data_IF_754890170747
#
_entry.id   IF_754890170747
#
_cell.length_a   1.000
_cell.length_b   1.000
_cell.length_c   1.000
_cell.angle_alpha   90.00
_cell.angle_beta   90.00
_cell.angle_gamma   90.00
#
_symmetry.space_group_name_H-M   'P 1'
#
loop_
_entity.id
_entity.type
_entity.pdbx_description
1 polymer ?
#
# COMPACT_ATOMS: atom_id res chain seq x y z
N UNK A 1 -10.53 17.87 -30.62
CA UNK A 1 -11.23 18.55 -29.79
C UNK A 1 -12.47 19.36 -30.24
N UNK A 2 -11.56 20.13 -31.69
CA UNK A 2 -12.28 21.78 -32.79
C UNK A 2 -13.25 20.86 -33.09
N UNK A 3 -12.93 19.58 -33.91
CA UNK A 3 -14.09 19.43 -35.23
C UNK A 3 -15.43 18.85 -34.08
N UNK A 4 -15.14 18.58 -32.89
CA UNK A 4 -16.44 17.92 -32.37
C UNK A 4 -17.15 19.25 -32.00
N UNK A 5 -16.67 20.35 -31.22
CA UNK A 5 -17.36 21.57 -30.83
C UNK A 5 -18.03 22.26 -32.38
N UNK A 6 -16.79 22.43 -33.43
CA UNK A 6 -17.82 22.47 -34.62
C UNK A 6 -18.94 22.28 -34.52
N UNK A 7 -19.29 21.19 -35.12
CA UNK A 7 -20.07 20.05 -34.84
C UNK A 7 -21.26 20.40 -33.79
N UNK A 8 -21.03 20.56 -32.48
CA UNK A 8 -22.12 20.41 -31.50
C UNK A 8 -22.52 21.96 -31.59
N UNK A 9 -21.98 23.00 -32.37
CA UNK A 9 -22.73 24.19 -32.63
C UNK A 9 -23.34 23.77 -33.56
N UNK A 10 -22.98 23.40 -34.47
CA UNK A 10 -23.20 23.57 -35.78
C UNK A 10 -24.68 22.79 -36.06
N UNK A 11 -24.99 21.69 -34.85
CA UNK A 11 -26.13 21.03 -35.02
C UNK A 11 -27.04 21.57 -33.42
N UNK A 12 -26.52 22.54 -33.09
CA UNK A 12 -27.43 22.74 -31.74
C UNK A 12 -27.73 22.01 -30.77
N UNK A 13 -26.43 21.85 -30.65
CA UNK A 13 -26.42 20.43 -29.57
C UNK A 13 -27.05 20.83 -28.11
N UNK A 14 -27.93 20.77 -27.26
CA UNK A 14 -28.10 20.99 -26.28
C UNK A 14 -27.57 20.20 -25.14
N UNK A 15 -27.13 20.50 -23.91
CA UNK A 15 -26.86 19.30 -23.22
C UNK A 15 -27.65 18.77 -22.59
N UNK A 16 -27.93 17.04 -22.07
CA UNK A 16 -28.86 16.35 -21.92
C UNK A 16 -28.27 15.33 -20.42
N UNK A 17 -29.31 15.30 -19.32
CA UNK A 17 -28.48 14.51 -18.20
C UNK A 17 -27.96 13.08 -18.65
N UNK A 18 -28.61 12.37 -19.62
CA UNK A 18 -28.82 10.90 -20.08
C UNK A 18 -28.12 10.66 -20.92
N UNK A 19 -27.22 11.51 -21.73
CA UNK A 19 -26.83 11.08 -23.01
C UNK A 19 -25.87 12.50 -23.35
N UNK A 20 -24.55 11.73 -24.28
CA UNK A 20 -23.39 12.62 -23.63
C UNK A 20 -23.13 13.29 -25.47
N UNK A 21 -23.01 14.15 -25.25
CA UNK A 21 -22.49 15.22 -26.50
C UNK A 21 -22.04 14.04 -27.74
N UNK A 22 -21.14 13.79 -27.43
CA UNK A 22 -20.86 12.80 -28.84
C UNK A 22 -22.03 11.73 -28.89
N UNK A 23 -22.44 11.08 -28.04
CA UNK A 23 -23.58 10.23 -28.29
C UNK A 23 -24.50 10.90 -29.46
N UNK A 24 -25.34 12.27 -28.73
CA UNK A 24 -26.17 12.94 -29.17
C UNK A 24 -25.67 13.75 -30.92
N UNK A 25 -24.45 14.06 -31.03
CA UNK A 25 -24.25 14.26 -32.58
C UNK A 25 -24.16 13.03 -33.44
N UNK A 26 -23.76 12.09 -32.68
CA UNK A 26 -23.60 10.32 -33.24
C UNK A 26 -25.16 10.30 -33.95
N UNK A 27 -25.71 9.87 -32.68
CA UNK A 27 -27.28 9.89 -33.36
C UNK A 27 -28.25 10.77 -34.65
N UNK A 28 -27.39 12.10 -34.76
CA UNK A 28 -28.11 12.65 -35.32
C UNK A 28 -27.56 12.69 -36.94
N UNK A 29 -25.96 12.36 -36.91
CA UNK A 29 -25.24 12.43 -38.12
C UNK A 29 -25.50 11.21 -38.96
N UNK A 30 -25.67 9.49 -38.02
CA UNK A 30 -25.96 8.26 -38.65
C UNK A 30 -27.13 7.63 -38.32
N UNK A 31 -28.15 7.81 -37.33
CA UNK A 31 -29.48 7.91 -37.06
C UNK A 31 -28.78 6.54 -35.32
N UNK A 32 -30.24 5.73 -35.46
CA UNK A 32 -29.60 4.32 -34.31
C UNK A 32 -28.97 3.50 -35.35
N UNK A 33 -28.32 3.37 -36.38
CA UNK A 33 -27.78 2.37 -37.10
C UNK A 33 -26.78 1.69 -36.12
N UNK A 34 -25.85 1.14 -36.99
CA UNK A 34 -24.62 -0.07 -36.53
C UNK A 34 -23.21 1.15 -36.50
N UNK A 35 -23.59 2.31 -37.26
CA UNK A 35 -22.28 3.29 -37.47
C UNK A 35 -22.52 4.24 -35.85
N UNK A 36 -23.39 4.01 -35.61
CA UNK A 36 -23.75 5.06 -33.69
C UNK A 36 -23.12 4.36 -32.68
N UNK A 37 -23.38 2.63 -32.94
CA UNK A 37 -22.90 1.58 -32.31
C UNK A 37 -21.83 1.29 -32.18
N UNK A 38 -21.22 1.67 -33.26
CA UNK A 38 -19.46 1.55 -33.52
C UNK A 38 -19.25 2.86 -32.87
N UNK A 39 -19.77 3.79 -33.06
CA UNK A 39 -19.47 4.95 -32.31
C UNK A 39 -18.94 5.35 -30.75
N UNK A 40 -20.21 4.86 -30.08
CA UNK A 40 -20.03 4.63 -28.92
C UNK A 40 -19.62 3.28 -27.98
N UNK A 41 -18.43 2.22 -29.18
CA UNK A 41 -18.16 1.27 -28.54
C UNK A 41 -16.71 2.04 -28.19
N UNK A 42 -16.12 2.42 -29.87
CA UNK A 42 -15.05 3.11 -29.58
C UNK A 42 -14.75 4.09 -28.47
N UNK A 43 -15.38 5.05 -28.41
CA UNK A 43 -16.01 6.05 -27.27
C UNK A 43 -15.28 5.21 -25.95
N UNK A 44 -16.04 4.07 -25.39
CA UNK A 44 -15.65 3.56 -24.52
C UNK A 44 -14.54 2.79 -24.18
N UNK A 45 -13.83 2.27 -25.45
CA UNK A 45 -12.74 1.74 -25.39
C UNK A 45 -11.36 2.62 -25.41
N UNK A 46 -11.73 4.16 -26.01
CA UNK A 46 -10.90 5.00 -25.68
C UNK A 46 -10.78 5.71 -23.90
N UNK A 47 -12.09 5.40 -23.63
CA UNK A 47 -12.09 5.72 -22.02
C UNK A 47 -11.60 5.37 -20.96
N UNK A 48 -11.59 3.17 -21.24
CA UNK A 48 -10.90 2.61 -20.37
C UNK A 48 -9.78 2.37 -21.17
N UNK A 49 -9.12 2.96 -22.38
CA UNK A 49 -7.40 2.88 -22.44
C UNK A 49 -6.89 3.80 -21.52
N UNK A 50 -7.82 5.49 -21.40
CA UNK A 50 -7.26 6.38 -20.98
C UNK A 50 -7.40 6.06 -19.64
N UNK A 51 -7.79 5.26 -18.49
CA UNK A 51 -7.34 4.66 -17.23
C UNK A 51 -7.00 3.82 -17.16
N UNK A 52 -6.70 2.84 -18.14
CA UNK A 52 -4.99 2.01 -18.06
C UNK A 52 -3.99 2.93 -18.11
N UNK A 53 -3.75 4.01 -18.65
CA UNK A 53 -2.44 4.86 -18.41
C UNK A 53 -1.96 5.19 -16.97
N UNK A 54 -3.19 5.73 -16.48
CA UNK A 54 -3.34 5.90 -14.88
C UNK A 54 -3.09 4.26 -14.34
N UNK A 55 -3.22 3.52 -14.34
CA UNK A 55 -2.69 1.98 -13.44
C UNK A 55 -1.63 2.00 -14.21
N UNK A 56 -0.71 2.12 -14.89
CA UNK A 56 0.68 2.44 -15.56
C UNK A 56 1.13 2.81 -14.91
N UNK A 57 0.95 4.15 -14.82
CA UNK A 57 2.06 5.25 -14.03
C UNK A 57 1.84 5.40 -13.20
N UNK A 58 0.57 5.65 -11.88
CA UNK A 58 0.68 5.48 -10.83
C UNK A 58 1.29 4.83 -9.70
N UNK A 59 1.72 3.69 -9.98
CA UNK A 59 2.52 2.56 -9.46
C UNK A 59 4.12 3.07 -9.20
N UNK A 60 4.75 3.60 -10.37
CA UNK A 60 6.02 4.37 -10.36
C UNK A 60 6.17 5.39 -9.48
N UNK A 61 5.03 6.09 -9.81
CA UNK A 61 4.96 7.50 -9.19
C UNK A 61 4.89 7.53 -7.18
N UNK A 62 4.06 6.72 -6.86
CA UNK A 62 4.18 5.73 -5.64
C UNK A 62 5.23 5.62 -5.10
N UNK A 63 5.71 4.32 -5.75
CA UNK A 63 7.09 3.83 -5.46
C UNK A 63 8.00 5.23 -5.41
N UNK A 64 8.16 5.78 -6.31
CA UNK A 64 9.55 6.87 -6.04
C UNK A 64 9.51 7.56 -4.69
N UNK A 65 8.03 8.01 -4.43
CA UNK A 65 7.40 8.71 -3.14
C UNK A 65 7.96 8.03 -1.72
N UNK A 66 7.78 6.50 -1.60
CA UNK A 66 8.07 5.41 -0.75
C UNK A 66 9.23 5.10 -0.83
N UNK A 67 10.01 5.43 -1.62
CA UNK A 67 11.35 5.53 -1.43
C UNK A 67 11.96 6.74 -1.22
N UNK A 68 11.54 7.90 -0.79
CA UNK A 68 11.66 9.08 -0.52
C UNK A 68 11.16 8.61 1.12
N UNK A 69 10.08 7.70 1.36
CA UNK A 69 9.78 7.58 2.88
C UNK A 69 8.92 8.92 3.11
N UNK A 70 8.22 9.10 1.82
CA UNK A 70 6.71 9.88 2.43
C UNK A 70 5.52 9.15 1.93
N UNK A 71 5.79 7.66 1.76
CA UNK A 71 4.39 6.93 1.75
C UNK A 71 5.02 5.47 2.52
N UNK A 72 4.25 4.64 2.55
CA UNK A 72 4.31 2.96 2.95
C UNK A 72 5.75 2.28 2.31
N UNK A 73 6.31 2.01 2.98
CA UNK A 73 7.55 0.90 2.05
C UNK A 73 7.16 0.11 1.26
N UNK A 74 5.78 -0.68 1.64
CA UNK A 74 5.13 -1.52 0.99
C UNK A 74 5.29 -1.18 -0.57
N UNK A 75 4.90 -0.18 -1.13
CA UNK A 75 4.38 0.59 -2.40
C UNK A 75 5.81 0.50 -3.13
N UNK A 76 7.32 0.50 -2.49
CA UNK A 76 8.52 0.28 -3.44
C UNK A 76 8.51 -1.30 -3.50
N UNK A 77 7.74 -2.51 -2.93
CA UNK A 77 8.06 -3.53 -3.37
C UNK A 77 7.94 -4.09 -4.79
N UNK A 78 8.59 -4.47 -5.96
CA UNK A 78 8.35 -4.79 -7.09
C UNK A 78 7.64 -6.52 -6.58
N UNK A 79 6.32 -6.43 -7.24
CA UNK A 79 5.82 -8.52 -7.17
C UNK A 79 6.61 -8.92 -8.43
N UNK A 80 6.13 -10.20 -8.67
CA UNK A 80 6.88 -11.24 -9.30
C UNK A 80 7.05 -10.82 -10.69
N UNK A 81 6.44 -9.89 -11.34
CA UNK A 81 6.58 -9.56 -12.69
C UNK A 81 7.01 -8.27 -12.77
N UNK A 82 7.86 -7.71 -11.99
CA UNK A 82 8.85 -6.10 -12.12
C UNK A 82 7.60 -5.35 -11.89
N UNK A 83 6.02 -5.68 -11.20
CA UNK A 83 5.03 -4.60 -11.46
C UNK A 83 4.64 -4.38 -10.06
N UNK A 84 4.43 -3.13 -9.30
CA UNK A 84 4.02 -2.63 -8.46
C UNK A 84 2.70 -2.92 -8.33
N UNK A 85 2.48 -3.93 -7.72
CA UNK A 85 1.06 -4.51 -7.06
C UNK A 85 0.49 -4.01 -6.67
N UNK A 86 0.87 -3.46 -5.26
CA UNK A 86 0.46 -2.66 -4.07
C UNK A 86 0.29 -1.21 -4.51
N UNK A 87 0.79 -0.56 -5.46
CA UNK A 87 0.24 0.89 -6.25
C UNK A 87 -0.73 0.64 -6.48
N UNK A 88 -1.11 -0.86 -7.55
CA UNK A 88 -2.26 -1.09 -8.47
C UNK A 88 -3.63 -1.17 -7.80
N UNK A 89 -3.59 -1.81 -6.53
CA UNK A 89 -4.51 -2.17 -5.51
C UNK A 89 -4.64 -1.06 -4.91
N UNK A 90 -4.17 0.02 -4.18
CA UNK A 90 -3.87 1.06 -3.74
C UNK A 90 -4.74 1.86 -4.40
N UNK A 91 -4.69 2.36 -5.98
CA UNK A 91 -5.62 3.13 -6.86
C UNK A 91 -6.59 2.40 -7.29
N UNK A 92 -6.80 1.23 -7.42
CA UNK A 92 -8.45 0.80 -7.93
C UNK A 92 -9.14 0.78 -6.38
N UNK A 93 -8.48 1.00 -5.34
CA UNK A 93 -9.49 1.26 -4.03
C UNK A 93 -9.94 2.23 -3.76
N UNK A 94 -8.71 3.17 -3.79
CA UNK A 94 -9.11 4.59 -3.84
C UNK A 94 -10.07 5.46 -5.28
N UNK A 95 -9.33 4.78 -6.43
CA UNK A 95 -10.80 4.86 -7.42
C UNK A 95 -12.38 4.36 -7.24
N UNK A 96 -12.31 3.04 -6.65
CA UNK A 96 -13.95 2.88 -6.72
C UNK A 96 -14.07 3.73 -5.08
N UNK A 97 -13.59 4.08 -4.45
CA UNK A 97 -14.04 5.06 -2.89
C UNK A 97 -14.78 6.17 -3.82
N UNK A 98 -13.58 6.96 -4.82
CA UNK A 98 -14.42 8.01 -5.20
C UNK A 98 -15.51 7.64 -6.04
N UNK A 99 -15.50 6.73 -7.08
CA UNK A 99 -16.41 6.29 -7.84
C UNK A 99 -18.07 6.20 -6.78
N UNK A 100 -17.67 5.78 -5.63
CA UNK A 100 -19.30 4.97 -4.46
C UNK A 100 -19.34 6.54 -4.25
N UNK A 101 -18.73 6.87 -3.57
CA UNK A 101 -18.86 8.59 -2.64
C UNK A 101 -19.84 9.71 -4.34
N UNK A 102 -19.13 9.58 -4.86
CA UNK A 102 -20.02 10.66 -5.75
C UNK A 102 -21.13 9.77 -7.08
N UNK A 103 -21.35 8.40 -6.41
CA UNK A 103 -22.70 7.69 -6.83
C UNK A 103 -21.84 8.10 -8.76
N UNK A 104 -20.39 7.93 -9.50
CA UNK A 104 -20.54 7.62 -10.42
C UNK A 104 -20.69 9.07 -11.52
N UNK A 105 -20.93 10.43 -10.87
CA UNK A 105 -21.71 11.55 -11.37
C UNK A 105 -20.31 12.27 -11.78
N UNK A 106 -20.21 12.23 -13.19
CA UNK A 106 -18.76 12.81 -13.70
C UNK A 106 -19.05 14.41 -13.43
N UNK A 107 -20.16 14.88 -13.35
CA UNK A 107 -20.08 16.37 -12.95
C UNK A 107 -19.63 16.98 -12.00
N UNK A 108 -19.46 16.42 -10.71
CA UNK A 108 -18.62 16.42 -9.28
C UNK A 108 -17.66 16.14 -9.66
N UNK A 109 -16.94 14.91 -10.38
CA UNK A 109 -15.66 13.93 -10.50
C UNK A 109 -15.10 14.99 -11.47
N UNK A 110 -15.21 15.84 -12.43
CA UNK A 110 -14.49 16.57 -13.35
C UNK A 110 -13.58 17.74 -12.56
N UNK A 111 -14.39 18.95 -11.58
CA UNK A 111 -13.91 19.71 -10.61
C UNK A 111 -12.85 19.25 -9.87
N UNK A 112 -12.56 17.80 -9.30
CA UNK A 112 -11.77 17.47 -8.76
C UNK A 112 -10.99 16.89 -9.05
N UNK A 113 -10.33 16.40 -10.74
CA UNK A 113 -9.50 15.77 -11.46
C UNK A 113 -9.02 17.40 -11.95
N UNK A 114 -9.32 18.64 -12.54
CA UNK A 114 -8.97 19.61 -13.03
C UNK A 114 -8.62 20.07 -12.13
N UNK A 115 -8.61 20.16 -10.54
CA UNK A 115 -8.06 20.81 -10.08
C UNK A 115 -6.77 20.11 -9.78
N UNK A 116 -6.75 18.97 -9.55
CA UNK A 116 -5.10 18.57 -9.29
C UNK A 116 -4.57 18.28 -10.92
N UNK A 117 -4.84 18.59 -11.41
CA UNK A 117 -4.10 18.62 -13.11
C UNK A 117 -3.61 19.84 -13.62
N UNK A 118 -4.28 21.31 -13.10
CA UNK A 118 -4.08 22.78 -13.15
C UNK A 118 -2.58 22.94 -12.16
N UNK A 119 -3.16 22.48 -11.24
CA UNK A 119 -2.21 22.44 -9.77
C UNK A 119 -0.88 21.87 -10.45
N UNK A 120 -0.78 20.92 -10.54
CA UNK A 120 0.25 19.72 -11.45
C UNK A 120 1.02 20.46 -12.08
N UNK A 121 0.54 21.34 -13.14
CA UNK A 121 0.97 21.98 -14.69
C UNK A 121 1.44 23.57 -13.59
N UNK A 122 0.66 24.04 -13.09
CA UNK A 122 0.87 25.26 -12.04
C UNK A 122 2.27 25.10 -11.61
N UNK A 123 2.33 24.03 -10.64
CA UNK A 123 3.79 23.88 -9.74
C UNK A 123 4.79 22.99 -10.43
N UNK A 124 4.23 22.46 -11.43
CA UNK A 124 5.71 22.08 -12.98
C UNK A 124 6.19 23.44 -13.71
N UNK A 125 5.50 24.44 -13.93
CA UNK A 125 5.55 25.77 -14.89
C UNK A 125 6.41 26.45 -13.99
N UNK A 126 5.93 26.67 -12.62
CA UNK A 126 6.52 27.67 -11.75
C UNK A 126 8.14 27.02 -11.63
N UNK A 127 8.12 25.57 -10.80
CA UNK A 127 9.54 24.69 -11.04
C UNK A 127 10.66 24.47 -12.05
N UNK A 128 9.81 24.85 -13.58
CA UNK A 128 10.73 24.97 -14.23
C UNK A 128 11.21 26.55 -14.82
N UNK A 129 10.64 27.58 -14.52
CA UNK A 129 11.03 29.14 -14.46
C UNK A 129 11.87 29.18 -13.33
N UNK A 130 11.77 28.16 -12.08
CA UNK A 130 13.09 28.22 -11.09
C UNK A 130 13.80 28.04 -11.47
N UNK A 131 14.05 26.82 -12.23
CA UNK A 131 14.86 25.97 -12.89
C UNK A 131 16.13 26.77 -13.88
N UNK A 132 14.90 27.35 -14.88
CA UNK A 132 16.12 28.20 -15.58
C UNK A 132 16.55 29.06 -15.23
N UNK A 133 15.66 30.07 -14.56
CA UNK A 133 16.82 31.12 -13.67
C UNK A 133 18.01 30.49 -12.80
N UNK A 134 18.13 29.50 -12.27
CA UNK A 134 19.18 28.56 -11.58
C UNK A 134 20.18 28.18 -12.46
N UNK A 135 19.92 27.56 -13.21
CA UNK A 135 20.79 26.90 -14.47
C UNK A 135 21.32 28.01 -15.13
N UNK A 136 20.61 29.22 -15.94
CA UNK A 136 20.92 30.01 -16.39
C UNK A 136 21.51 29.39 -17.82
N UNK A 137 21.70 28.32 -18.75
CA UNK A 137 21.91 27.84 -19.47
C UNK A 137 21.12 28.72 -20.80
N UNK A 138 21.96 28.30 -22.40
CA UNK A 138 21.40 28.81 -23.43
C UNK A 138 20.12 29.28 -23.72
N UNK A 139 19.59 30.14 -23.94
CA UNK A 139 18.64 30.80 -24.22
C UNK A 139 17.06 30.52 -22.78
N UNK A 140 17.59 30.59 -21.66
CA UNK A 140 17.37 30.35 -20.40
C UNK A 140 16.14 31.99 -20.03
N UNK A 141 16.21 32.98 -20.82
CA UNK A 141 15.22 33.86 -20.67
C UNK A 141 14.14 33.48 -21.19
N UNK A 142 13.99 32.92 -22.57
CA UNK A 142 13.11 32.77 -23.45
C UNK A 142 12.23 31.62 -22.71
N UNK A 143 12.73 30.39 -22.53
CA UNK A 143 12.45 29.18 -22.03
C UNK A 143 11.80 29.26 -20.80
N UNK A 144 12.62 30.38 -19.66
CA UNK A 144 11.77 30.97 -18.49
C UNK A 144 10.50 32.17 -18.74
N UNK A 145 10.53 32.49 -19.80
CA UNK A 145 9.62 33.55 -20.04
C UNK A 145 8.32 32.55 -20.42
N UNK A 146 8.33 31.84 -21.79
CA UNK A 146 7.63 30.89 -22.16
C UNK A 146 6.72 29.66 -20.64
N UNK A 147 7.60 29.01 -19.82
CA UNK A 147 7.20 28.76 -18.91
C UNK A 147 6.54 29.62 -17.50
N UNK A 148 6.44 30.59 -17.42
CA UNK A 148 6.34 31.92 -16.93
C UNK A 148 4.89 32.37 -17.29
N UNK A 149 4.55 32.24 -18.61
CA UNK A 149 3.15 32.41 -19.24
C UNK A 149 2.02 31.29 -19.06
N UNK A 150 3.00 30.21 -19.38
CA UNK A 150 2.14 29.04 -18.42
C UNK A 150 2.01 28.43 -17.75
N UNK A 151 2.92 29.10 -16.45
CA UNK A 151 2.37 29.02 -15.04
C UNK A 151 1.32 30.41 -14.52
N UNK A 152 0.87 31.11 -15.19
CA UNK A 152 -0.03 31.87 -15.05
C UNK A 152 -0.76 32.03 -15.77
N UNK A 153 -1.14 31.38 -16.57
CA UNK A 153 -2.29 30.61 -17.54
C UNK A 153 -2.81 29.67 -16.61
N UNK A 154 -1.85 28.44 -16.18
CA UNK A 154 -2.69 27.51 -15.30
C UNK A 154 -2.99 27.63 -14.05
N UNK A 155 -2.36 28.97 -13.67
CA UNK A 155 -2.84 29.35 -11.87
C UNK A 155 -4.60 30.53 -11.92
N UNK A 156 -4.46 31.17 -13.16
CA UNK A 156 -5.54 31.47 -13.72
C UNK A 156 -6.67 30.52 -14.17
N UNK A 157 -6.07 29.63 -14.63
CA UNK A 157 -7.45 28.60 -15.30
C UNK A 157 -8.11 27.68 -13.52
N UNK A 158 -6.75 27.61 -12.68
CA UNK A 158 -7.21 27.11 -11.35
C UNK A 158 -7.94 27.73 -10.32
N UNK A 159 -7.34 29.08 -10.63
CA UNK A 159 -8.47 30.05 -9.67
C UNK A 159 -9.77 30.15 -10.19
N UNK A 160 -10.08 30.26 -11.35
CA UNK A 160 -11.60 30.14 -12.17
C UNK A 160 -12.33 28.98 -11.60
N UNK A 161 -11.69 27.56 -11.70
CA UNK A 161 -12.12 26.65 -11.44
C UNK A 161 -12.65 26.32 -9.89
N UNK A 162 -11.85 27.15 -9.15
CA UNK A 162 -11.88 26.75 -7.43
C UNK A 162 -12.99 27.74 -7.47
N UNK A 163 -12.92 28.59 -8.21
CA UNK A 163 -13.97 29.70 -7.52
C UNK A 163 -15.23 29.53 -8.48
N UNK A 164 -15.28 29.10 -9.45
CA UNK A 164 -16.61 28.77 -9.96
C UNK A 164 -17.62 27.78 -9.16
N UNK A 165 -16.43 26.43 -9.51
CA UNK A 165 -16.96 25.21 -9.00
C UNK A 165 -16.79 24.69 -7.26
N UNK A 166 -16.77 25.99 -6.95
CA UNK A 166 -16.75 25.58 -5.19
C UNK A 166 -17.82 24.79 -4.56
N UNK A 167 -18.74 25.84 -5.13
CA UNK A 167 -19.99 24.27 -4.90
C UNK A 167 -21.00 23.01 -5.43
N UNK A 168 -19.82 22.88 -6.31
CA UNK A 168 -20.20 22.26 -6.64
C UNK A 168 -19.04 20.27 -6.47
N UNK A 169 -18.53 20.62 -5.96
CA UNK A 169 -17.74 19.76 -5.04
C UNK A 169 -16.04 20.17 -5.30
N UNK A 170 -15.62 21.52 -5.58
CA UNK A 170 -14.08 21.90 -5.49
C UNK A 170 -13.50 22.18 -3.97
N UNK A 171 -14.84 22.21 -3.31
CA UNK A 171 -13.98 22.42 -1.58
C UNK A 171 -13.64 21.23 -1.06
N UNK A 172 -14.02 19.93 -1.93
CA UNK A 172 -13.08 18.51 -1.57
C UNK A 172 -11.72 18.92 -1.59
N UNK A 173 -11.55 19.52 -2.79
CA UNK A 173 -9.91 19.15 -3.58
C UNK A 173 -9.38 20.55 -2.00
N UNK A 174 -10.24 21.21 -1.90
CA UNK A 174 -9.10 21.91 -0.75
C UNK A 174 -8.98 21.18 0.52
N UNK A 175 -9.63 20.49 0.77
CA UNK A 175 -9.71 19.60 2.34
C UNK A 175 -8.71 18.69 2.02
N UNK A 176 -8.88 17.35 0.92
CA UNK A 176 -8.07 16.11 0.54
C UNK A 176 -6.21 16.68 0.01
N UNK A 177 -5.88 17.54 -0.67
CA UNK A 177 -4.39 18.01 -0.74
C UNK A 177 -3.56 17.96 0.58
N UNK A 178 -4.19 19.26 1.41
CA UNK A 178 -3.78 18.92 2.77
C UNK A 178 -3.64 17.95 3.67
N UNK A 179 -4.67 17.42 3.22
CA UNK A 179 -4.52 15.98 4.03
C UNK A 179 -3.72 15.34 3.83
N UNK A 180 -4.01 14.62 2.31
CA UNK A 180 -2.50 14.16 1.44
C UNK A 180 -1.05 14.36 2.35
N UNK A 181 -1.01 15.78 1.97
CA UNK A 181 0.50 16.53 3.11
C UNK A 181 0.68 16.58 3.86
N UNK A 182 -0.21 16.43 4.92
CA UNK A 182 0.01 16.05 6.04
C UNK A 182 0.21 14.56 6.47
N UNK A 183 -0.75 13.69 5.78
CA UNK A 183 -0.59 12.04 5.69
C UNK A 183 1.29 11.68 5.33
N UNK A 184 1.45 12.46 4.15
CA UNK A 184 3.36 12.25 3.45
C UNK A 184 3.82 12.65 4.49
N UNK A 185 3.78 13.70 5.15
CA UNK A 185 4.76 13.97 6.51
C UNK A 185 4.39 13.63 7.60
N UNK A 186 3.59 12.76 8.25
CA UNK A 186 3.15 12.13 9.00
C UNK A 186 3.96 10.66 8.78
N UNK A 187 4.31 10.28 7.81
CA UNK A 187 4.84 8.94 7.50
C UNK A 187 6.21 9.12 7.51
N UNK A 188 6.82 10.10 6.83
CA UNK A 188 8.03 11.01 6.96
C UNK A 188 8.67 11.16 8.24
N UNK A 189 7.89 11.33 9.28
CA UNK A 189 8.10 11.74 10.24
C UNK A 189 8.35 10.08 11.49
N UNK A 190 7.41 9.37 11.13
CA UNK A 190 7.54 8.32 12.08
C UNK A 190 8.40 7.38 11.44
N UNK A 191 8.84 7.26 10.19
CA UNK A 191 10.12 6.51 9.67
C UNK A 191 11.49 7.37 10.20
N UNK A 192 11.56 8.59 9.95
CA UNK A 192 12.64 9.27 10.45
C UNK A 192 12.89 9.02 12.41
N UNK A 193 11.72 8.99 13.20
CA UNK A 193 11.82 8.41 14.49
C UNK A 193 12.35 7.36 14.98
N UNK A 194 11.95 6.07 13.64
CA UNK A 194 12.39 4.44 13.72
C UNK A 194 13.47 4.47 13.86
N UNK A 195 14.21 5.62 12.64
CA UNK A 195 15.52 5.63 11.94
C UNK A 195 16.43 6.01 13.58
N UNK A 196 15.94 7.00 13.84
CA UNK A 196 16.66 7.85 14.75
C UNK A 196 17.03 6.92 16.26
N UNK A 197 15.65 6.08 16.42
CA UNK A 197 15.78 4.44 17.59
C UNK A 197 16.88 3.76 17.44
N UNK A 198 17.12 3.38 15.97
CA UNK A 198 17.81 2.10 15.35
C UNK A 198 19.25 2.43 14.67
N UNK A 199 19.77 3.88 14.70
CA UNK A 199 21.01 4.42 14.68
C UNK A 199 22.07 3.49 15.59
N UNK A 200 22.79 3.30 14.76
CA UNK A 200 25.06 3.26 15.41
C UNK A 200 25.22 4.14 15.95
N UNK A 201 24.75 5.18 15.26
CA UNK A 201 25.95 6.09 15.58
C UNK A 201 25.81 6.48 17.25
N UNK A 202 26.90 6.93 17.86
CA UNK A 202 27.40 6.90 19.19
C UNK A 202 27.85 5.13 19.67
N UNK A 203 27.09 4.36 18.61
CA UNK A 203 27.83 3.01 19.33
C UNK A 203 29.24 2.72 19.28
N UNK A 204 30.58 2.57 19.39
CA UNK A 204 31.51 1.96 18.97
C UNK A 204 31.10 0.27 18.46
N UNK A 205 31.68 -0.01 17.86
CA UNK A 205 31.55 -1.83 17.01
C UNK A 205 32.79 -2.65 17.77
N UNK A 206 31.84 -2.50 19.25
CA UNK A 206 33.00 -3.67 19.86
C UNK A 206 32.73 -5.19 18.97
N UNK A 207 33.70 -5.83 19.32
CA UNK A 207 34.20 -7.54 18.90
C UNK A 207 32.97 -8.36 19.97
N UNK A 208 32.58 -9.03 19.39
CA UNK A 208 31.61 -9.75 19.94
C UNK A 208 32.13 -11.15 21.08
N UNK A 209 32.07 -10.24 22.10
CA UNK A 209 32.36 -11.44 23.39
C UNK A 209 31.47 -11.63 24.51
N UNK A 210 31.75 -12.77 24.74
CA UNK A 210 30.51 -13.34 25.05
C UNK A 210 29.03 -14.07 24.45
N UNK A 211 29.13 -14.30 23.34
CA UNK A 211 28.36 -14.96 22.57
C UNK A 211 28.30 -16.51 23.11
N UNK A 212 29.19 -17.38 23.83
CA UNK A 212 29.52 -18.02 25.17
C UNK A 212 28.55 -17.82 25.97
N UNK A 213 27.00 -17.26 25.67
CA UNK A 213 26.29 -17.43 26.96
C UNK A 213 26.33 -19.00 27.80
N UNK A 214 27.22 -18.75 29.11
CA UNK A 214 27.19 -19.72 29.75
C UNK A 214 25.65 -19.95 29.83
N UNK A 215 24.42 -19.51 29.81
CA UNK A 215 23.46 -19.84 30.12
C UNK A 215 22.63 -21.18 29.30
N UNK A 216 22.37 -22.31 30.02
CA UNK A 216 21.61 -22.93 29.19
C UNK A 216 20.09 -22.89 28.50
N UNK A 217 20.04 -22.31 26.94
CA UNK A 217 19.35 -21.74 26.43
C UNK A 217 18.23 -22.64 26.96
N UNK A 218 16.58 -22.39 27.38
CA UNK A 218 16.00 -23.36 27.38
C UNK A 218 15.43 -23.98 26.25
N UNK A 219 15.10 -25.22 25.61
CA UNK A 219 14.48 -25.87 24.63
C UNK A 219 13.25 -26.24 24.76
N UNK A 220 12.06 -25.64 24.44
CA UNK A 220 10.59 -26.49 24.74
C UNK A 220 10.05 -27.41 23.52
N UNK A 221 10.19 -28.54 23.55
CA UNK A 221 9.44 -29.23 22.02
C UNK A 221 8.10 -29.89 22.25
N UNK A 222 7.28 -29.29 21.34
CA UNK A 222 6.04 -29.56 21.33
C UNK A 222 5.66 -31.08 20.53
N UNK A 223 5.01 -31.40 21.52
CA UNK A 223 5.07 -32.63 20.65
C UNK A 223 3.58 -33.58 20.73
N UNK A 224 2.85 -34.07 19.46
CA UNK A 224 1.43 -34.44 19.54
C UNK A 224 1.67 -36.09 19.04
N UNK A 225 2.92 -36.60 19.53
CA UNK A 225 3.07 -37.95 18.91
C UNK A 225 4.26 -39.00 19.65
N UNK A 226 4.75 -39.64 19.28
CA UNK A 226 6.03 -40.75 19.71
C UNK A 226 6.13 -41.78 18.16
N UNK A 227 7.10 -40.48 17.37
CA UNK A 227 7.34 -40.79 15.87
C UNK A 227 8.65 -40.58 15.76
N UNK A 228 8.90 -40.56 14.62
CA UNK A 228 10.48 -40.51 13.58
C UNK A 228 10.68 -38.80 13.59
N UNK A 229 9.75 -37.85 13.91
CA UNK A 229 9.59 -36.82 13.41
C UNK A 229 9.99 -35.95 15.29
N UNK A 230 9.46 -36.72 16.14
CA UNK A 230 9.88 -36.43 17.47
C UNK A 230 10.64 -36.29 17.78
N UNK A 231 11.55 -37.88 17.28
CA UNK A 231 12.93 -38.38 18.24
C UNK A 231 14.32 -37.22 17.04
N UNK A 232 13.43 -36.79 16.02
CA UNK A 232 14.78 -35.86 15.33
C UNK A 232 14.73 -34.77 16.13
N UNK A 233 13.61 -34.41 16.47
CA UNK A 233 13.09 -33.01 17.30
C UNK A 233 13.67 -33.14 18.76
N UNK A 234 13.65 -33.93 19.23
CA UNK A 234 14.19 -34.07 20.42
C UNK A 234 15.96 -34.30 20.28
N UNK A 235 16.39 -34.73 19.04
CA UNK A 235 18.20 -34.85 18.57
C UNK A 235 18.22 -33.61 18.75
N UNK A 236 17.69 -33.07 17.54
CA UNK A 236 17.97 -31.55 17.67
C UNK A 236 18.15 -30.44 18.55
N UNK A 237 17.02 -30.77 19.43
CA UNK A 237 16.67 -29.65 21.12
C UNK A 237 17.69 -30.23 21.46
N UNK A 238 18.06 -31.47 21.78
CA UNK A 238 19.46 -31.64 23.01
C UNK A 238 20.93 -31.76 22.18
N UNK A 239 20.91 -30.92 20.86
CA UNK A 239 22.68 -30.45 20.22
C UNK A 239 22.06 -29.24 20.52
N UNK A 240 21.25 -28.17 20.81
CA UNK A 240 21.12 -26.88 21.37
C UNK A 240 21.21 -26.55 22.34
N UNK A 241 20.58 -27.30 23.47
CA UNK A 241 20.94 -27.27 25.02
C UNK A 241 20.84 -28.97 25.53
N UNK A 242 21.43 -29.03 26.78
CA UNK A 242 21.31 -29.76 27.90
C UNK A 242 19.66 -29.89 28.77
N UNK A 243 19.15 -28.63 28.79
CA UNK A 243 17.96 -27.63 29.31
C UNK A 243 16.24 -28.16 28.17
N UNK A 244 16.49 -29.63 28.00
CA UNK A 244 15.23 -29.93 27.24
C UNK A 244 13.99 -30.15 27.75
N UNK A 245 12.87 -29.97 27.18
CA UNK A 245 11.66 -30.32 28.28
C UNK A 245 10.71 -30.60 27.03
N UNK A 246 9.86 -31.80 26.66
CA UNK A 246 8.71 -32.09 25.91
C UNK A 246 7.34 -31.77 26.60
N UNK A 247 6.38 -30.86 25.51
CA UNK A 247 5.76 -30.69 25.84
C UNK A 247 4.62 -31.29 25.14
N UNK A 248 3.22 -31.71 25.71
CA UNK A 248 1.76 -32.49 24.70
C UNK A 248 0.89 -31.70 25.74
N UNK A 249 0.22 -31.03 24.80
CA UNK A 249 -1.01 -30.75 25.59
C UNK A 249 -2.04 -31.76 24.91
N UNK A 250 -2.74 -31.83 25.94
CA UNK A 250 -3.83 -33.28 26.51
C UNK A 250 -5.47 -32.03 25.98
N UNK A 251 -5.39 -32.86 24.45
CA UNK A 251 -7.02 -32.44 23.25
C UNK A 251 -7.77 -33.98 23.64
N UNK A 252 -6.49 -34.47 23.50
CA UNK A 252 -7.44 -36.72 23.21
C UNK A 252 -6.68 -37.54 24.30
N UNK A 253 -7.60 -37.47 25.58
CA UNK A 253 -6.63 -38.68 26.66
C UNK A 253 -6.06 -39.52 26.28
N UNK A 254 -6.69 -40.35 24.87
CA UNK A 254 -6.67 -41.37 24.47
C UNK A 254 -5.19 -41.30 23.98
N UNK A 255 -4.46 -40.29 23.24
CA UNK A 255 -3.61 -39.71 22.35
C UNK A 255 -2.43 -39.83 23.31
N UNK A 256 -2.61 -38.72 23.90
CA UNK A 256 -1.79 -38.49 25.68
C UNK A 256 -1.66 -39.85 26.52
N UNK A 257 -2.39 -40.51 26.42
CA UNK A 257 -1.89 -42.02 27.50
C UNK A 257 -1.01 -42.79 26.85
N UNK A 258 -1.45 -42.97 25.22
CA UNK A 258 -0.26 -43.96 24.37
C UNK A 258 0.99 -43.08 24.58
N UNK A 259 1.11 -41.63 24.14
CA UNK A 259 2.11 -40.98 24.72
C UNK A 259 2.92 -41.12 25.82
N UNK A 260 2.57 -40.87 26.80
CA UNK A 260 3.25 -41.43 28.37
C UNK A 260 3.05 -42.45 28.22
N UNK A 261 2.68 -43.61 27.78
CA UNK A 261 3.25 -45.03 27.93
C UNK A 261 4.54 -45.45 26.99
N UNK A 262 4.46 -44.99 25.92
CA UNK A 262 5.48 -44.80 25.17
C UNK A 262 7.19 -44.41 25.86
N UNK A 263 6.76 -42.68 26.18
CA UNK A 263 7.80 -42.33 26.86
C UNK A 263 9.24 -42.66 27.63
N UNK A 264 8.87 -43.31 28.21
CA UNK A 264 10.08 -44.05 28.84
C UNK A 264 10.87 -44.68 28.20
N UNK A 265 9.99 -45.04 27.27
CA UNK A 265 11.29 -45.84 26.00
C UNK A 265 11.58 -44.92 25.11
N UNK A 266 10.91 -43.87 24.43
CA UNK A 266 11.94 -43.55 23.42
C UNK A 266 11.41 -41.71 23.61
N UNK A 267 11.45 -41.20 24.66
CA UNK A 267 11.78 -40.02 25.60
C UNK A 267 13.47 -39.35 25.80
N UNK A 268 14.24 -40.54 25.91
CA UNK A 268 15.56 -40.38 25.75
C UNK A 268 16.01 -39.84 27.38
N UNK A 269 15.09 -39.78 28.29
CA UNK A 269 15.23 -38.66 29.62
C UNK A 269 15.11 -37.50 29.44
N UNK A 270 14.35 -37.25 28.07
CA UNK A 270 13.70 -35.73 28.54
C UNK A 270 12.59 -35.71 29.44
N UNK A 271 12.25 -34.45 30.15
CA UNK A 271 11.01 -35.10 30.79
C UNK A 271 9.37 -34.98 30.09
N UNK A 272 8.58 -34.86 29.91
CA UNK A 272 7.27 -34.47 29.35
C UNK A 272 6.70 -34.04 30.29
N UNK A 273 6.44 -32.85 29.88
CA UNK A 273 4.97 -32.04 31.05
C UNK A 273 3.52 -31.86 29.56
N UNK A 274 2.93 -32.50 30.59
CA UNK A 274 1.20 -32.61 30.43
C UNK A 274 0.62 -31.63 30.67
N UNK A 275 -0.01 -30.46 29.09
CA UNK A 275 -0.78 -29.12 29.82
C UNK A 275 -1.77 -29.70 29.67
N UNK A 276 -2.92 -29.74 30.52
CA UNK A 276 -4.57 -29.78 30.42
C UNK A 276 -4.98 -28.80 29.63
N UNK A 277 -5.63 -29.15 28.67
CA UNK A 277 -6.46 -28.21 27.68
C UNK A 277 -8.03 -28.44 27.79
N UNK A 278 -8.62 -28.00 28.78
CA UNK A 278 -10.31 -28.05 29.15
C UNK A 278 -11.23 -27.71 27.74
N UNK A 279 -10.67 -26.77 26.69
CA UNK A 279 -11.56 -26.47 25.54
C UNK A 279 -10.29 -26.79 24.21
N UNK A 280 -9.89 -27.64 24.40
CA UNK A 280 -9.05 -28.58 23.46
C UNK A 280 -8.32 -27.02 22.23
N UNK A 281 -7.72 -26.20 23.05
CA UNK A 281 -7.35 -25.22 22.12
C UNK A 281 -5.72 -25.73 22.74
N UNK A 282 -4.39 -25.41 21.21
CA UNK A 282 -3.26 -25.79 21.46
C UNK A 282 -2.39 -24.68 22.40
N UNK A 283 -3.07 -23.52 21.77
CA UNK A 283 -2.19 -22.35 21.68
C UNK A 283 -1.79 -22.13 23.13
N UNK A 284 -3.35 -21.77 24.02
CA UNK A 284 -3.27 -21.16 25.02
C UNK A 284 -2.62 -21.99 26.29
N UNK A 285 -2.71 -23.44 26.53
CA UNK A 285 -2.19 -23.37 27.77
C UNK A 285 -0.52 -23.57 27.50
N UNK A 286 0.12 -23.69 25.85
CA UNK A 286 1.05 -23.40 25.72
C UNK A 286 2.07 -22.36 26.03
N UNK A 287 1.11 -21.07 25.62
CA UNK A 287 1.65 -19.54 25.89
C UNK A 287 1.80 -19.44 27.28
N UNK A 288 0.73 -20.04 28.34
CA UNK A 288 0.59 -19.94 29.64
C UNK A 288 1.92 -21.18 30.38
N UNK A 289 2.05 -21.71 29.95
CA UNK A 289 3.07 -22.66 30.51
C UNK A 289 4.72 -21.61 30.07
N UNK A 290 4.86 -21.00 28.74
CA UNK A 290 6.04 -20.72 28.41
C UNK A 290 6.03 -19.50 29.51
N UNK A 291 5.15 -18.37 29.30
CA UNK A 291 4.79 -17.01 30.28
C UNK A 291 5.02 -17.83 31.91
N UNK A 292 4.79 -18.90 32.38
CA UNK A 292 4.81 -19.02 33.76
C UNK A 292 6.34 -19.57 33.88
N UNK A 293 7.31 -20.24 32.90
CA UNK A 293 8.48 -20.89 32.93
C UNK A 293 9.35 -19.29 32.70
N UNK A 294 9.25 -18.62 32.33
CA UNK A 294 9.47 -16.88 32.09
C UNK A 294 9.72 -16.55 33.15
N UNK A 295 8.70 -16.26 34.19
CA UNK A 295 8.59 -15.46 35.41
C UNK A 295 9.39 -16.32 36.04
N UNK A 296 9.58 -17.42 36.08
CA UNK A 296 10.43 -18.30 37.38
C UNK A 296 11.80 -17.95 36.95
N UNK A 297 12.32 -17.67 36.16
CA UNK A 297 14.01 -17.91 35.45
C UNK A 297 13.99 -16.80 34.57
N UNK A 298 13.25 -15.10 34.30
CA UNK A 298 13.80 -14.26 33.44
C UNK A 298 14.74 -13.71 32.90
N UNK A 299 16.09 -14.12 33.51
CA UNK A 299 17.44 -14.65 33.20
C UNK A 299 17.66 -15.43 31.99
N UNK A 300 16.43 -16.00 31.93
CA UNK A 300 17.46 -17.24 30.82
C UNK A 300 15.87 -17.66 29.69
N UNK A 301 14.83 -16.43 29.28
CA UNK A 301 14.29 -16.24 28.01
C UNK A 301 15.24 -16.46 26.79
#
# INVERSE_FOLDING_TARGET
FLGISFLAREMAIVPHEHETVISQIGRQVFGDGPLYFILQVATTLILVLAANTSFADFPRLSAILARDRYLPRQLTNLGDRLVFANGIVTLAILASTLIVLFNGRTHRLIPLYAVGVFLSFTLSQAGMVRHWRRLRGPGWTWKAAVNGVGAVATTLVLAIIVATKFIHGAWIVILLIPLFVWIFRAVRHHYNAVAEQLTLDGLSPEPWTGLASRKRQKVIVLVSGVHRGTLEALHFGRSLSRDVTAVVVDVEPEVTARIREKWPLWGYRVPLVVLDSPFRSTVGPVLAYLDGRDMQEPERG
#
